data_IF_507941630303
#
_entry.id   IF_507941630303
#
_cell.length_a   1.000
_cell.length_b   1.000
_cell.length_c   1.000
_cell.angle_alpha   90.00
_cell.angle_beta   90.00
_cell.angle_gamma   90.00
#
_symmetry.space_group_name_H-M   'P 1'
#
loop_
_entity.id
_entity.type
_entity.pdbx_description
1 polymer ?
#
# COMPACT_ATOMS: atom_id res chain seq x y z
N UNK A 1 3.61 -10.57 10.46
CA UNK A 1 3.64 -12.44 10.54
C UNK A 1 3.11 -13.23 11.50
N UNK A 2 3.84 -13.27 12.80
CA UNK A 2 3.50 -14.00 13.62
C UNK A 2 2.57 -13.64 14.33
N UNK A 3 1.34 -12.93 14.66
CA UNK A 3 0.65 -12.70 14.95
C UNK A 3 -0.35 -12.97 14.03
N UNK A 4 -0.60 -12.74 12.95
CA UNK A 4 -1.49 -13.41 11.98
C UNK A 4 -1.21 -15.33 11.70
N UNK A 5 -0.37 -15.62 12.11
CA UNK A 5 -0.27 -17.12 12.70
C UNK A 5 -1.24 -17.58 13.69
N UNK A 6 -0.96 -16.93 14.89
CA UNK A 6 -1.59 -17.52 15.53
C UNK A 6 -2.71 -17.20 16.10
N UNK A 7 -3.32 -15.92 14.90
CA UNK A 7 -4.51 -15.41 14.52
C UNK A 7 -5.61 -16.67 13.88
N UNK A 8 -4.90 -17.18 12.99
CA UNK A 8 -4.86 -18.53 11.88
C UNK A 8 -5.06 -19.64 12.76
N UNK A 9 -4.43 -20.29 13.25
CA UNK A 9 -4.03 -21.33 14.02
C UNK A 9 -5.75 -21.40 15.18
N UNK A 10 -5.77 -20.40 15.58
CA UNK A 10 -6.68 -20.67 16.66
C UNK A 10 -8.18 -20.44 16.03
N UNK A 11 -8.33 -19.72 15.28
CA UNK A 11 -9.92 -19.12 14.30
C UNK A 11 -10.01 -19.79 13.17
N UNK A 12 -8.82 -20.06 12.48
CA UNK A 12 -9.45 -21.29 11.30
C UNK A 12 -10.08 -22.24 11.55
N UNK A 13 -9.53 -22.95 12.33
CA UNK A 13 -10.45 -24.71 12.49
C UNK A 13 -11.78 -24.59 12.99
N UNK A 14 -12.27 -22.90 13.34
CA UNK A 14 -13.40 -22.77 14.07
C UNK A 14 -14.55 -22.43 12.99
N UNK A 15 -13.61 -21.44 12.07
CA UNK A 15 -14.32 -21.42 10.72
C UNK A 15 -13.71 -21.12 9.49
N UNK A 16 -14.07 -21.92 8.81
CA UNK A 16 -13.10 -22.37 7.50
C UNK A 16 -13.64 -20.92 6.41
N UNK A 17 -13.89 -19.98 7.40
CA UNK A 17 -14.51 -18.36 5.98
C UNK A 17 -13.36 -17.67 6.74
N UNK A 18 -12.80 -17.97 7.61
CA UNK A 18 -11.42 -17.00 8.68
C UNK A 18 -10.30 -16.94 7.96
N UNK A 19 -9.88 -15.85 7.30
CA UNK A 19 -8.60 -15.31 7.25
C UNK A 19 -7.97 -14.45 8.31
N UNK A 20 -7.10 -14.36 9.17
CA UNK A 20 -6.22 -13.51 9.90
C UNK A 20 -6.12 -12.15 9.48
N UNK A 21 -5.81 -11.95 8.32
CA UNK A 21 -5.99 -10.75 7.36
C UNK A 21 -7.30 -10.72 6.06
N UNK A 22 -8.01 -9.96 6.63
CA UNK A 22 -8.89 -9.73 5.16
C UNK A 22 -8.44 -8.81 3.86
N UNK A 23 -8.09 -9.62 2.95
CA UNK A 23 -7.40 -8.89 2.10
C UNK A 23 -8.04 -9.80 0.27
N UNK A 24 -8.70 -8.44 -0.22
CA UNK A 24 -9.28 -9.30 -1.56
C UNK A 24 -8.04 -8.95 -2.34
N UNK A 25 -7.79 -9.57 -3.27
CA UNK A 25 -6.40 -10.03 -5.00
C UNK A 25 -7.08 -9.99 -5.75
N UNK A 26 -8.27 -9.79 -5.93
CA UNK A 26 -8.94 -10.30 -7.29
C UNK A 26 -8.85 -9.05 -8.57
N UNK A 27 -9.14 -7.92 -7.57
CA UNK A 27 -8.27 -6.69 -8.11
C UNK A 27 -7.28 -6.22 -8.61
N UNK A 28 -6.31 -7.06 -7.93
CA UNK A 28 -4.47 -6.77 -7.45
C UNK A 28 -4.54 -5.74 -6.83
N UNK A 29 -4.99 -4.79 -7.02
CA UNK A 29 -4.45 -3.16 -6.88
C UNK A 29 -4.60 -3.55 -4.67
N UNK A 30 -5.48 -4.30 -4.33
CA UNK A 30 -5.31 -4.24 -2.68
C UNK A 30 -4.11 -4.94 -1.96
N UNK A 31 -3.15 -5.32 -3.11
CA UNK A 31 -1.69 -5.74 -2.74
C UNK A 31 -1.05 -4.44 -2.42
N UNK A 32 -1.07 -3.34 -3.00
CA UNK A 32 -0.26 -1.68 -2.63
C UNK A 32 0.34 -1.63 -1.65
N UNK A 33 -0.02 -1.84 -0.03
CA UNK A 33 0.06 -1.63 1.09
C UNK A 33 1.73 -2.32 1.21
N UNK A 34 1.65 -3.61 0.91
CA UNK A 34 2.29 -4.23 0.82
C UNK A 34 3.50 -4.21 -0.20
N UNK A 35 2.98 -4.42 -1.55
CA UNK A 35 3.68 -4.48 -2.53
C UNK A 35 4.66 -2.93 -3.25
N UNK A 36 4.14 -1.92 -3.00
CA UNK A 36 3.98 -0.68 -3.66
C UNK A 36 4.83 0.06 -2.92
N UNK A 37 4.60 0.14 -1.43
CA UNK A 37 5.02 0.59 -0.27
C UNK A 37 6.08 -0.11 0.62
N UNK A 38 6.38 -0.89 0.56
CA UNK A 38 7.10 -1.61 1.41
C UNK A 38 8.27 -1.97 1.06
N UNK A 39 8.94 -1.72 0.00
CA UNK A 39 10.22 -1.57 -0.32
C UNK A 39 10.89 -0.21 -0.32
N UNK A 40 10.08 1.27 0.24
CA UNK A 40 10.54 2.38 0.03
C UNK A 40 10.96 2.61 1.62
N UNK A 41 9.81 1.69 2.35
CA UNK A 41 9.64 1.83 3.90
C UNK A 41 10.54 0.59 4.42
N UNK A 42 10.70 -0.47 3.90
CA UNK A 42 12.60 -1.22 4.29
C UNK A 42 13.46 0.05 4.36
N UNK A 43 13.68 0.74 3.08
CA UNK A 43 14.98 1.32 2.69
C UNK A 43 14.94 2.93 3.26
N UNK A 44 14.03 3.13 4.11
CA UNK A 44 13.92 4.82 4.41
C UNK A 44 13.91 5.53 2.97
N UNK A 45 13.86 5.14 1.46
CA UNK A 45 14.01 5.98 0.85
C UNK A 45 12.63 5.97 0.21
N UNK A 46 11.72 7.31 0.16
CA UNK A 46 10.61 7.39 -0.59
C UNK A 46 10.77 7.79 -2.34
N UNK A 47 12.46 7.50 -2.39
CA UNK A 47 12.11 7.99 -3.85
C UNK A 47 12.41 6.62 -4.30
N UNK A 48 12.27 5.33 -4.00
CA UNK A 48 12.92 3.45 -3.82
C UNK A 48 13.08 3.75 -5.71
N UNK A 49 11.83 4.01 -6.18
CA UNK A 49 11.46 3.42 -7.58
C UNK A 49 12.12 3.87 -9.07
N UNK A 50 12.85 5.37 -8.31
CA UNK A 50 13.61 6.18 -9.34
C UNK A 50 15.19 5.32 -8.73
N UNK A 51 15.25 5.42 -7.56
CA UNK A 51 16.97 4.89 -7.26
C UNK A 51 16.94 3.16 -7.72
N UNK A 52 15.66 2.72 -8.05
CA UNK A 52 15.77 0.88 -8.90
C UNK A 52 16.22 1.21 -10.26
N UNK A 53 16.08 1.96 -10.98
CA UNK A 53 16.20 2.57 -12.36
C UNK A 53 17.77 2.55 -12.18
N UNK A 54 18.35 2.72 -11.85
CA UNK A 54 20.13 3.10 -11.62
C UNK A 54 21.12 1.26 -11.17
N UNK A 55 20.20 0.50 -10.89
CA UNK A 55 20.39 -0.51 -10.58
C UNK A 55 20.22 -2.27 -11.79
N UNK A 56 21.57 -2.88 -12.04
CA UNK A 56 21.39 -3.98 -13.27
C UNK A 56 20.16 -5.06 -12.79
N UNK A 57 20.41 -5.34 -11.51
CA UNK A 57 19.66 -6.41 -10.70
C UNK A 57 18.79 -6.12 -9.48
N UNK A 58 17.89 -5.16 -9.91
CA UNK A 58 17.10 -4.92 -8.48
C UNK A 58 16.53 -5.85 -7.48
N UNK A 59 15.97 -7.06 -8.09
CA UNK A 59 15.03 -8.22 -7.60
C UNK A 59 16.26 -9.25 -7.32
N UNK A 60 17.76 -9.11 -7.13
CA UNK A 60 18.56 -9.69 -6.42
C UNK A 60 18.79 -10.43 -4.80
N UNK A 61 19.37 -11.67 -4.53
CA UNK A 61 19.23 -11.70 -3.31
C UNK A 61 20.12 -10.73 -2.38
N UNK A 62 19.72 -10.22 -1.24
CA UNK A 62 20.12 -8.77 -0.48
C UNK A 62 19.69 -7.69 -0.71
N UNK A 63 18.69 -7.50 -1.72
CA UNK A 63 18.42 -5.92 -2.18
C UNK A 63 17.10 -5.63 -1.35
N UNK A 64 16.46 -4.37 -0.92
CA UNK A 64 15.53 -4.21 -0.14
C UNK A 64 14.39 -4.98 -0.85
N UNK A 65 13.92 -4.66 -2.09
CA UNK A 65 12.86 -5.14 -3.00
C UNK A 65 13.08 -7.21 -3.03
N UNK A 66 13.87 -7.53 -3.03
CA UNK A 66 14.20 -9.03 -2.80
C UNK A 66 13.67 -9.69 -1.51
N UNK A 67 14.00 -8.56 -0.51
CA UNK A 67 14.05 -8.78 1.09
C UNK A 67 12.59 -9.05 1.56
N UNK A 68 12.18 -7.69 1.42
CA UNK A 68 10.73 -7.56 1.16
C UNK A 68 9.80 -8.46 0.58
N UNK A 69 9.83 -8.49 -0.53
CA UNK A 69 8.94 -8.95 -1.25
C UNK A 69 9.19 -10.97 -1.43
N UNK A 70 10.13 -11.35 -0.53
CA UNK A 70 10.38 -12.43 0.21
C UNK A 70 9.64 -12.65 1.47
N UNK A 71 9.54 -11.46 2.02
CA UNK A 71 8.87 -11.84 3.43
C UNK A 71 7.29 -11.88 2.92
N UNK A 72 7.15 -11.39 2.31
CA UNK A 72 5.49 -10.84 1.52
C UNK A 72 4.88 -12.78 0.96
N UNK A 73 5.95 -12.65 0.50
CA UNK A 73 5.72 -14.38 -0.53
C UNK A 73 5.64 -15.07 0.72
N UNK A 74 6.12 -15.23 1.64
CA UNK A 74 6.35 -16.56 3.13
C UNK A 74 4.94 -15.69 3.81
N UNK A 75 4.75 -14.71 3.90
CA UNK A 75 3.10 -14.40 4.56
C UNK A 75 1.98 -15.27 3.45
N UNK A 76 1.90 -14.90 2.59
CA UNK A 76 0.79 -15.52 1.14
C UNK A 76 1.21 -16.81 1.75
N UNK A 77 2.16 -17.56 1.34
CA UNK A 77 2.27 -19.00 1.82
C UNK A 77 1.72 -19.56 3.02
N UNK A 78 1.34 -18.49 3.88
CA UNK A 78 0.76 -19.10 5.35
C UNK A 78 -0.53 -19.08 5.40
N UNK A 79 -1.42 -18.96 4.50
CA UNK A 79 -2.85 -19.23 4.22
C UNK A 79 -3.57 -18.20 5.01
N UNK A 80 -2.69 -17.14 5.81
CA UNK A 80 -3.45 -15.92 6.52
C UNK A 80 -4.69 -15.32 6.16
N UNK A 81 -4.45 -14.96 4.58
CA UNK A 81 -5.79 -14.73 4.26
C UNK A 81 -6.78 -14.93 3.86
N UNK A 82 -7.06 -16.23 4.29
CA UNK A 82 -8.56 -17.45 4.27
C UNK A 82 -8.28 -17.99 2.57
N UNK A 83 -9.52 -18.47 2.53
CA UNK A 83 -9.45 -20.11 1.70
C UNK A 83 -9.15 -19.30 0.32
N UNK A 84 -9.93 -18.43 -0.18
CA UNK A 84 -9.72 -17.90 -1.97
C UNK A 84 -9.75 -16.20 -1.84
N UNK A 85 -8.18 -15.75 -1.64
CA UNK A 85 -7.88 -14.07 -1.86
C UNK A 85 -8.18 -13.82 -3.02
N UNK A 86 -7.60 -14.96 -4.04
CA UNK A 86 -7.64 -14.38 -5.65
C UNK A 86 -9.27 -14.08 -6.11
N UNK A 87 -10.77 -14.88 -5.52
CA UNK A 87 -11.79 -14.72 -5.58
C UNK A 87 -12.45 -13.82 -4.98
N UNK A 88 -11.91 -12.55 -4.21
CA UNK A 88 -12.44 -11.71 -3.27
C UNK A 88 -12.46 -10.53 -3.78
N UNK A 89 -13.13 -9.64 -4.11
CA UNK A 89 -12.88 -8.11 -4.28
C UNK A 89 -12.25 -7.23 -2.84
N UNK A 90 -12.28 -6.43 -3.13
CA UNK A 90 -11.75 -5.09 -2.01
C UNK A 90 -13.20 -4.77 -1.31
N UNK A 91 -14.12 -4.81 -2.18
CA UNK A 91 -15.69 -4.58 -1.20
C UNK A 91 -16.06 -5.73 -0.53
N UNK A 92 -15.53 -6.76 -1.22
CA UNK A 92 -16.17 -8.73 -0.31
C UNK A 92 -15.25 -8.23 0.84
N UNK A 93 -13.59 -7.89 0.89
CA UNK A 93 -12.86 -7.83 1.99
C UNK A 93 -13.48 -7.23 3.31
N UNK A 94 -13.86 -5.88 2.76
CA UNK A 94 -14.65 -5.44 3.66
C UNK A 94 -15.29 -5.80 4.57
N UNK A 95 -16.31 -6.27 4.04
CA UNK A 95 -17.74 -7.09 4.04
C UNK A 95 -17.76 -8.29 5.34
N UNK A 96 -15.88 -9.12 4.78
CA UNK A 96 -15.78 -10.16 5.53
C UNK A 96 -15.24 -9.98 7.06
N UNK A 97 -14.51 -8.22 6.78
CA UNK A 97 -13.89 -7.85 8.27
C UNK A 97 -15.01 -6.97 9.42
N UNK A 98 -15.98 -6.74 8.35
CA UNK A 98 -17.16 -6.56 9.32
C UNK A 98 -17.88 -7.22 10.02
N UNK A 99 -17.85 -8.78 9.62
CA UNK A 99 -18.50 -9.74 9.80
C UNK A 99 -17.84 -10.48 10.62
N UNK A 100 -16.55 -10.02 11.30
CA UNK A 100 -15.12 -11.01 11.56
C UNK A 100 -15.00 -12.00 11.28
N UNK A 101 -15.26 -12.24 10.04
CA UNK A 101 -14.41 -13.50 9.59
C UNK A 101 -12.57 -13.20 8.95
N UNK A 102 -12.21 -11.88 9.82
CA UNK A 102 -11.09 -11.82 9.47
C UNK A 102 -10.70 -10.52 11.21
N UNK A 103 -9.19 -10.63 11.47
CA UNK A 103 -9.00 -10.13 12.51
C UNK A 103 -7.97 -8.38 12.31
N UNK A 104 -7.73 -8.34 11.24
CA UNK A 104 -6.76 -7.46 10.46
C UNK A 104 -7.36 -6.69 8.74
N UNK A 105 -6.79 -5.82 8.66
CA UNK A 105 -7.23 -5.50 7.05
C UNK A 105 -5.59 -4.65 6.70
N UNK A 106 -5.33 -4.32 5.28
CA UNK A 106 -4.53 -3.43 5.19
C UNK A 106 -5.03 -2.85 4.21
N UNK A 107 -5.01 -1.51 4.71
CA UNK A 107 -5.60 -0.29 3.66
C UNK A 107 -4.85 1.46 4.61
N UNK A 108 -5.46 2.14 3.68
CA UNK A 108 -5.22 3.23 3.95
C UNK A 108 -5.98 3.89 5.32
N UNK A 109 -6.03 4.95 5.59
CA UNK A 109 -7.11 5.57 6.56
C UNK A 109 -8.48 5.79 5.60
N UNK A 110 -8.32 5.85 4.21
CA UNK A 110 -9.71 6.27 3.74
C UNK A 110 -10.91 5.06 3.83
N UNK A 111 -10.30 3.58 4.12
CA UNK A 111 -10.75 2.36 4.44
C UNK A 111 -12.00 2.82 5.23
N UNK A 112 -11.54 3.65 6.37
CA UNK A 112 -12.43 3.75 7.56
C UNK A 112 -13.61 4.28 7.34
N UNK A 113 -14.00 5.76 6.56
CA UNK A 113 -14.52 6.28 5.49
C UNK A 113 -15.62 5.48 4.64
N UNK A 114 -14.89 4.85 4.09
CA UNK A 114 -15.81 3.63 3.44
C UNK A 114 -16.28 2.57 4.60
N UNK A 115 -15.56 2.24 5.26
CA UNK A 115 -16.14 1.18 6.08
C UNK A 115 -17.30 1.72 7.17
N UNK A 116 -17.60 3.28 7.67
CA UNK A 116 -18.52 3.52 8.22
C UNK A 116 -19.58 4.05 7.00
N UNK A 117 -19.26 4.64 5.68
CA UNK A 117 -20.40 4.72 4.92
C UNK A 117 -21.17 3.55 4.66
N UNK A 118 -20.74 2.42 5.03
CA UNK A 118 -21.56 0.98 4.53
C UNK A 118 -22.54 1.02 5.85
N UNK A 119 -22.10 1.52 6.94
CA UNK A 119 -22.67 1.14 8.16
C UNK A 119 -21.99 0.14 8.89
N UNK A 120 -20.80 0.28 8.87
CA UNK A 120 -20.08 -0.71 9.69
C UNK A 120 -19.90 0.05 10.97
N UNK A 121 -19.83 -0.95 12.37
CA UNK A 121 -19.27 -0.49 13.17
C UNK A 121 -17.91 -0.52 13.80
N UNK A 122 -17.52 0.37 14.06
CA UNK A 122 -16.24 0.55 14.17
C UNK A 122 -15.79 0.16 15.82
N UNK A 123 -16.46 -0.03 16.68
CA UNK A 123 -16.45 0.34 18.19
C UNK A 123 -15.13 -1.16 18.11
N UNK A 124 -14.34 -1.32 19.41
CA UNK A 124 -13.14 -2.60 19.00
C UNK A 124 -12.11 -2.50 17.76
N UNK A 125 -12.40 -1.61 17.32
CA UNK A 125 -11.40 -1.15 16.63
C UNK A 125 -10.28 -0.14 16.68
N UNK A 126 -8.80 -0.53 16.61
CA UNK A 126 -7.82 -0.31 16.35
C UNK A 126 -6.84 -0.06 15.38
N UNK A 127 -5.79 1.03 14.87
CA UNK A 127 -4.88 0.99 14.05
C UNK A 127 -3.41 0.90 14.56
N UNK A 128 -2.39 0.23 13.33
CA UNK A 128 -1.24 0.37 13.69
C UNK A 128 -0.64 0.19 12.49
N UNK A 129 0.63 1.13 12.68
CA UNK A 129 1.40 1.24 11.08
C UNK A 129 1.89 -0.37 10.75
N UNK A 130 1.99 -0.75 9.50
CA UNK A 130 2.45 -2.04 9.48
C UNK A 130 4.52 -1.74 9.17
N UNK A 131 4.70 -2.33 9.72
CA UNK A 131 6.20 -2.56 10.20
C UNK A 131 7.04 -3.51 9.02
N UNK A 132 7.60 -2.56 8.52
CA UNK A 132 8.87 -2.82 7.27
C UNK A 132 10.41 -2.95 7.78
N UNK A 133 10.74 -3.43 9.07
CA UNK A 133 11.53 -3.67 9.75
C UNK A 133 11.90 -5.08 9.96
N UNK A 134 13.35 -5.71 9.99
CA UNK A 134 13.95 -6.96 10.50
C UNK A 134 13.47 -6.80 11.72
N UNK A 135 14.03 -5.81 13.10
CA UNK A 135 14.22 -5.93 14.19
C UNK A 135 13.57 -5.14 14.99
N UNK A 136 13.10 -4.86 16.27
CA UNK A 136 12.30 -3.54 16.95
C UNK A 136 13.93 -2.36 16.89
N UNK A 137 14.94 -2.40 16.45
CA UNK A 137 16.34 -1.78 16.79
C UNK A 137 16.23 -1.35 15.18
N UNK A 138 15.56 -1.80 14.18
CA UNK A 138 15.79 -1.05 13.12
C UNK A 138 14.82 0.15 12.75
N UNK A 139 15.30 1.11 11.86
CA UNK A 139 14.51 2.39 11.90
C UNK A 139 12.92 1.67 11.45
N UNK A 140 12.11 2.44 12.06
CA UNK A 140 10.50 2.34 11.89
C UNK A 140 10.42 3.37 10.68
N UNK A 141 10.25 3.48 9.51
CA UNK A 141 9.81 3.90 8.27
C UNK A 141 8.30 3.80 7.61
N UNK A 142 7.29 4.51 7.72
CA UNK A 142 5.76 4.46 7.06
C UNK A 142 6.15 5.27 5.45
N UNK A 143 5.62 4.88 4.94
CA UNK A 143 5.33 6.05 3.66
C UNK A 143 3.95 6.92 3.49
N UNK A 144 4.22 7.97 3.67
CA UNK A 144 3.34 9.14 2.93
C UNK A 144 2.90 9.43 2.09
N UNK A 145 2.13 9.52 1.35
CA UNK A 145 1.77 10.12 0.18
C UNK A 145 1.04 10.99 -0.30
N UNK A 146 0.87 12.24 -0.96
CA UNK A 146 -0.21 12.83 -1.76
C UNK A 146 -1.17 12.11 -2.18
N UNK A 147 -2.43 12.09 -1.93
CA UNK A 147 -3.37 11.18 -2.51
C UNK A 147 -3.93 11.66 -4.29
N UNK A 148 -4.20 12.79 -3.61
CA UNK A 148 -5.00 13.19 -5.10
C UNK A 148 -4.33 14.43 -5.65
N UNK A 149 -4.29 14.73 -6.86
CA UNK A 149 -3.48 15.72 -7.54
C UNK A 149 -4.50 16.92 -8.66
N UNK A 150 -4.83 17.87 -8.26
CA UNK A 150 -5.48 19.04 -9.18
C UNK A 150 -4.99 19.69 -10.13
N UNK A 151 -5.13 20.37 -11.31
CA UNK A 151 -4.33 20.30 -11.95
C UNK A 151 -4.97 21.58 -13.15
N UNK A 152 -4.81 22.15 -13.61
CA UNK A 152 -5.34 23.16 -14.63
C UNK A 152 -4.69 22.52 -15.96
N UNK A 153 -4.66 22.13 -16.77
CA UNK A 153 -4.54 21.81 -18.33
C UNK A 153 -3.97 23.02 -19.13
N UNK A 154 -2.90 22.72 -19.91
CA UNK A 154 -2.79 23.94 -20.68
C UNK A 154 -4.10 23.89 -21.44
N UNK A 155 -4.54 23.07 -22.39
CA UNK A 155 -5.46 23.48 -23.23
C UNK A 155 -7.44 23.66 -22.56
N UNK A 156 -7.27 23.76 -21.95
CA UNK A 156 -8.39 24.52 -20.67
C UNK A 156 -9.40 25.91 -21.78
N UNK A 157 -9.92 25.61 -22.13
CA UNK A 157 -10.77 27.02 -22.62
C UNK A 157 -11.21 27.77 -21.23
N UNK A 158 -11.03 27.56 -20.04
CA UNK A 158 -11.85 28.40 -19.23
C UNK A 158 -10.94 28.26 -18.03
N UNK A 159 -9.37 29.05 -18.37
CA UNK A 159 -8.21 28.42 -17.23
C UNK A 159 -8.26 29.49 -15.88
N UNK A 160 -9.16 30.65 -15.87
CA UNK A 160 -9.34 31.24 -14.93
C UNK A 160 -10.84 31.00 -14.27
N UNK A 161 -11.62 30.39 -14.98
CA UNK A 161 -12.69 29.38 -13.83
C UNK A 161 -12.02 28.00 -13.29
N UNK A 162 -10.91 27.49 -13.89
CA UNK A 162 -10.49 26.21 -13.45
C UNK A 162 -9.83 26.71 -12.34
N UNK A 163 -8.75 28.06 -12.31
CA UNK A 163 -8.12 28.82 -10.79
C UNK A 163 -9.17 29.15 -10.16
N UNK A 164 -10.01 29.51 -10.05
CA UNK A 164 -10.86 30.01 -8.90
C UNK A 164 -12.23 29.02 -8.58
N UNK A 165 -11.90 27.50 -8.72
CA UNK A 165 -12.32 26.62 -8.80
C UNK A 165 -11.34 25.80 -7.43
N UNK A 166 -10.18 25.88 -7.68
CA UNK A 166 -8.99 25.13 -6.86
C UNK A 166 -8.97 26.52 -5.54
N UNK A 167 -8.92 27.71 -5.53
CA UNK A 167 -9.35 28.53 -4.84
C UNK A 167 -10.40 28.36 -3.65
N UNK A 168 -11.46 27.94 -4.45
CA UNK A 168 -12.51 27.44 -3.62
C UNK A 168 -12.12 26.28 -2.86
N UNK A 169 -11.47 24.88 -3.07
CA UNK A 169 -11.77 24.32 -2.89
C UNK A 169 -10.30 23.88 -2.17
N UNK A 170 -9.59 24.35 -2.14
CA UNK A 170 -8.37 24.76 -0.50
C UNK A 170 -9.00 25.90 0.05
N UNK A 171 -9.74 26.19 0.06
CA UNK A 171 -10.54 27.38 0.74
C UNK A 171 -10.70 27.12 2.13
N UNK A 172 -11.16 27.47 3.43
CA UNK A 172 -11.24 27.12 5.06
C UNK A 172 -12.80 26.87 4.88
N UNK A 173 -13.49 27.59 3.76
CA UNK A 173 -14.84 26.98 4.11
C UNK A 173 -15.21 25.77 3.79
N UNK A 174 -14.22 25.38 2.81
CA UNK A 174 -14.49 23.99 1.99
C UNK A 174 -13.54 22.82 2.69
N UNK A 175 -11.95 22.78 2.40
CA UNK A 175 -11.39 21.94 2.81
C UNK A 175 -11.10 21.11 3.49
N UNK A 176 -11.24 21.78 5.38
CA UNK A 176 -10.97 21.18 6.02
C UNK A 176 -12.00 20.23 6.04
N UNK A 177 -12.66 20.31 5.85
CA UNK A 177 -14.27 19.26 6.14
C UNK A 177 -14.47 18.25 4.94
N UNK A 178 -13.80 18.46 3.73
CA UNK A 178 -13.87 17.69 2.47
C UNK A 178 -12.39 16.45 3.43
N UNK A 179 -11.18 17.25 3.45
CA UNK A 179 -10.36 15.99 4.35
C UNK A 179 -10.90 15.51 5.39
N UNK A 180 -11.54 16.18 6.47
CA UNK A 180 -11.96 15.09 7.45
C UNK A 180 -12.70 14.23 6.87
N UNK A 181 -13.87 14.60 6.19
CA UNK A 181 -14.85 13.49 5.79
C UNK A 181 -14.32 12.34 4.76
N UNK A 182 -13.19 12.37 4.43
CA UNK A 182 -12.47 10.78 3.67
C UNK A 182 -11.28 10.56 4.60
N UNK A 183 -11.16 11.03 5.54
CA UNK A 183 -10.06 10.37 6.91
C UNK A 183 -8.79 10.82 6.36
N UNK A 184 -8.50 11.87 5.34
CA UNK A 184 -7.41 12.02 5.33
C UNK A 184 -6.64 13.51 6.20
N UNK A 185 -4.93 13.08 5.98
CA UNK A 185 -4.27 14.49 6.34
C UNK A 185 -4.43 15.30 5.59
N UNK A 186 -4.82 16.67 5.93
CA UNK A 186 -4.55 17.95 5.54
C UNK A 186 -2.99 18.36 4.79
N UNK A 187 -3.10 18.54 3.04
CA UNK A 187 -1.71 19.08 2.84
C UNK A 187 -1.58 20.51 2.98
N UNK A 188 -2.35 21.40 3.83
CA UNK A 188 -2.43 22.44 4.34
C UNK A 188 -2.36 22.75 5.50
N UNK A 189 -1.02 22.91 6.18
CA UNK A 189 -0.92 23.33 8.01
C UNK A 189 -1.95 23.88 8.60
N UNK A 190 -2.52 24.99 7.83
CA UNK A 190 -3.48 26.13 9.13
C UNK A 190 -4.68 24.85 9.05
N UNK A 191 -4.91 23.92 8.25
CA UNK A 191 -6.30 23.25 7.89
C UNK A 191 -6.57 21.99 8.63
N UNK A 192 -5.45 21.84 9.51
CA UNK A 192 -5.18 20.33 9.83
C UNK A 192 -6.55 20.52 11.27
N UNK A 193 -6.96 19.18 11.25
CA UNK A 193 -7.79 18.38 12.13
C UNK A 193 -7.76 17.16 12.65
N UNK A 194 -8.08 16.89 14.07
CA UNK A 194 -8.08 15.89 14.75
C UNK A 194 -8.44 15.01 13.61
N UNK A 195 -7.14 13.95 13.71
CA UNK A 195 -7.65 12.45 12.96
C UNK A 195 -9.32 11.72 13.97
N UNK A 196 -9.73 11.08 13.30
CA UNK A 196 -10.73 9.81 13.97
C UNK A 196 -9.79 9.06 14.86
N UNK A 197 -10.55 8.74 16.25
CA UNK A 197 -10.04 8.10 17.50
C UNK A 197 -9.43 6.71 16.51
N UNK A 198 -9.75 5.83 15.89
CA UNK A 198 -9.63 4.77 15.58
C UNK A 198 -8.31 4.59 14.66
N UNK A 199 -7.92 5.98 14.15
CA UNK A 199 -6.71 6.45 13.43
C UNK A 199 -5.81 6.88 14.69
N UNK A 200 -6.21 7.51 15.18
CA UNK A 200 -4.82 7.98 16.51
C UNK A 200 -4.55 6.81 16.94
N UNK A 201 -4.85 5.68 17.40
CA UNK A 201 -3.91 4.31 17.82
C UNK A 201 -2.86 4.36 17.24
N UNK A 202 -2.20 4.02 16.00
CA UNK A 202 -1.46 3.80 15.46
C UNK A 202 -0.26 4.92 15.92
N UNK A 203 -0.64 6.12 16.16
CA UNK A 203 0.51 7.01 16.66
C UNK A 203 1.01 7.12 18.23
N UNK A 204 -0.55 6.67 18.83
CA UNK A 204 -0.18 5.89 20.32
C UNK A 204 0.69 4.78 20.52
N UNK A 205 0.79 3.76 20.23
CA UNK A 205 0.82 2.40 20.13
C UNK A 205 2.47 2.33 19.37
N UNK A 206 2.62 3.44 18.41
CA UNK A 206 3.90 3.08 17.70
C UNK A 206 4.37 4.62 17.64
N UNK A 207 5.07 5.55 18.52
CA UNK A 207 5.27 6.77 18.49
C UNK A 207 6.60 7.38 17.58
N UNK A 208 7.66 5.64 18.00
CA UNK A 208 8.60 6.08 17.15
C UNK A 208 8.71 5.95 15.98
N UNK A 209 7.44 6.02 14.92
CA UNK A 209 7.67 5.67 13.28
C UNK A 209 8.32 6.83 12.41
N UNK A 210 8.97 7.02 11.61
CA UNK A 210 9.34 7.79 10.88
C UNK A 210 8.51 8.14 9.41
N UNK A 211 7.95 9.12 9.44
CA UNK A 211 7.28 9.55 7.76
C UNK A 211 8.08 9.68 6.75
N UNK A 212 7.86 8.74 5.66
CA UNK A 212 9.18 9.03 4.34
C UNK A 212 7.85 9.28 3.25
N UNK A 213 8.33 10.76 2.61
CA UNK A 213 7.60 10.91 1.48
C UNK A 213 7.76 10.41 0.49
N UNK A 214 6.78 9.89 0.07
CA UNK A 214 6.56 8.65 -1.36
C UNK A 214 6.65 9.27 -2.89
N UNK A 215 7.13 9.32 -3.38
CA UNK A 215 7.67 9.36 -4.65
C UNK A 215 7.33 8.19 -5.42
N UNK A 216 6.47 8.11 -6.73
CA UNK A 216 5.61 7.24 -7.34
C UNK A 216 6.40 7.01 -8.26
N UNK A 217 7.29 7.55 -8.63
CA UNK A 217 8.58 7.23 -9.40
C UNK A 217 8.59 8.55 -10.50
N UNK A 218 9.79 8.73 -11.18
CA UNK A 218 9.88 9.79 -12.25
C UNK A 218 9.74 9.35 -13.26
N UNK A 219 10.56 9.91 -14.70
CA UNK A 219 10.09 9.32 -15.79
C UNK A 219 10.85 8.04 -16.51
N UNK A 220 12.16 8.16 -16.06
CA UNK A 220 12.87 6.87 -16.40
C UNK A 220 12.45 5.31 -15.53
N UNK A 221 11.58 5.54 -14.36
CA UNK A 221 10.99 4.50 -13.87
C UNK A 221 9.71 3.91 -14.83
N UNK A 222 8.69 5.17 -14.98
CA UNK A 222 7.52 4.81 -15.98
C UNK A 222 8.30 4.25 -17.29
N UNK A 223 9.05 4.96 -18.10
CA UNK A 223 9.99 4.18 -18.69
C UNK A 223 10.36 2.80 -18.70
N UNK A 224 11.32 2.48 -17.64
CA UNK A 224 11.46 1.29 -17.06
C UNK A 224 10.33 0.16 -17.18
N UNK A 225 8.94 0.64 -16.35
CA UNK A 225 7.77 -0.25 -16.42
C UNK A 225 7.08 0.02 -17.53
N UNK A 226 7.05 0.53 -18.70
CA UNK A 226 6.22 0.47 -19.95
C UNK A 226 6.90 -0.22 -20.64
N UNK A 227 8.05 -0.64 -20.42
CA UNK A 227 9.42 -1.25 -21.57
C UNK A 227 9.39 -2.85 -20.89
N UNK A 228 9.81 -3.29 -19.66
CA UNK A 228 9.40 -4.37 -18.77
C UNK A 228 7.98 -4.97 -18.43
N UNK A 229 6.84 -4.45 -18.51
CA UNK A 229 5.75 -4.55 -17.77
C UNK A 229 5.38 -4.73 -16.58
N UNK A 230 6.15 -4.57 -15.87
CA UNK A 230 6.44 -5.03 -14.07
C UNK A 230 5.33 -4.32 -13.26
N UNK A 231 4.84 -4.77 -12.72
CA UNK A 231 3.17 -4.06 -12.09
C UNK A 231 3.73 -5.03 -11.00
N UNK A 232 4.27 -4.25 -9.68
CA UNK A 232 4.07 -4.61 -8.23
C UNK A 232 2.94 -5.28 -7.54
N UNK A 233 1.50 -4.65 -8.23
CA UNK A 233 0.72 -5.02 -7.34
C UNK A 233 0.14 -6.53 -8.17
N UNK A 234 0.09 -6.66 -9.30
CA UNK A 234 0.13 -8.23 -10.21
C UNK A 234 1.05 -9.11 -9.61
N UNK A 235 2.41 -8.31 -9.43
CA UNK A 235 3.19 -9.78 -8.92
C UNK A 235 3.03 -10.42 -7.39
N UNK A 236 2.26 -8.74 -6.50
CA UNK A 236 1.32 -9.97 -5.46
C UNK A 236 0.49 -10.56 -5.87
N UNK A 237 -0.27 -10.40 -6.62
CA UNK A 237 -1.33 -11.33 -7.08
C UNK A 237 -0.73 -12.71 -7.29
N UNK A 238 0.56 -12.79 -8.33
CA UNK A 238 1.27 -13.97 -8.99
C UNK A 238 1.96 -15.12 -7.78
N UNK A 239 2.19 -13.88 -6.78
CA UNK A 239 2.57 -14.90 -5.71
C UNK A 239 1.59 -15.37 -4.74
N UNK A 240 0.39 -15.21 -4.82
CA UNK A 240 -1.18 -16.51 -4.35
C UNK A 240 -1.34 -17.35 -5.71
N UNK A 241 -0.34 -17.18 -6.30
CA UNK A 241 -1.07 -18.48 -7.24
C UNK A 241 -0.51 -19.86 -7.09
N UNK A 242 -0.83 -20.92 -7.23
CA UNK A 242 -0.53 -21.97 -6.58
C UNK A 242 0.66 -22.09 -7.65
N UNK A 243 2.18 -22.97 -7.07
CA UNK A 243 3.16 -23.56 -7.90
C UNK A 243 3.97 -22.27 -8.39
N UNK A 244 3.95 -21.00 -7.71
CA UNK A 244 4.53 -19.70 -8.00
C UNK A 244 6.01 -20.22 -7.34
N UNK A 245 6.88 -19.72 -8.09
CA UNK A 245 8.46 -19.98 -7.68
C UNK A 245 8.95 -18.20 -8.00
N UNK A 246 9.30 -17.80 -6.43
CA UNK A 246 9.45 -16.11 -6.15
C UNK A 246 11.09 -16.26 -6.96
N UNK A 247 11.65 -17.12 -6.80
CA UNK A 247 13.61 -16.97 -6.77
C UNK A 247 13.55 -17.05 -8.56
N UNK A 248 12.47 -18.07 -9.06
CA UNK A 248 12.79 -18.17 -10.96
C UNK A 248 12.19 -17.05 -11.40
N UNK A 249 10.85 -16.27 -10.40
CA UNK A 249 10.79 -15.02 -10.94
C UNK A 249 11.56 -13.67 -10.96
N UNK A 250 12.17 -13.30 -9.42
CA UNK A 250 13.32 -12.67 -9.29
C UNK A 250 14.29 -12.55 -10.60
N UNK A 251 14.71 -14.12 -10.80
CA UNK A 251 15.65 -14.06 -12.26
C UNK A 251 15.05 -13.61 -13.26
N UNK A 252 13.88 -13.92 -13.71
CA UNK A 252 13.20 -13.21 -14.80
C UNK A 252 13.04 -11.83 -14.87
N UNK A 253 12.80 -11.36 -13.59
CA UNK A 253 12.57 -9.81 -13.61
C UNK A 253 13.86 -9.39 -13.81
N UNK A 254 15.05 -9.99 -13.13
CA UNK A 254 16.45 -9.30 -13.23
C UNK A 254 16.71 -8.81 -14.72
N UNK A 255 16.51 -10.49 -15.19
CA UNK A 255 16.92 -10.47 -16.98
C UNK A 255 16.49 -9.30 -17.92
N UNK A 256 14.56 -9.01 -17.65
CA UNK A 256 14.06 -8.51 -18.84
C UNK A 256 14.29 -7.02 -17.56
N UNK A 257 14.77 -6.38 -16.61
CA UNK A 257 14.89 -5.13 -16.11
C UNK A 257 16.30 -4.71 -16.59
N UNK A 258 17.68 -5.73 -16.71
CA UNK A 258 18.75 -5.14 -17.46
C UNK A 258 18.67 -5.31 -18.91
N UNK A 259 17.34 -5.51 -19.62
CA UNK A 259 17.59 -5.60 -20.77
C UNK A 259 17.12 -4.61 -21.06
N UNK A 260 15.89 -4.25 -20.60
CA UNK A 260 15.13 -2.76 -20.51
C UNK A 260 16.07 -1.43 -20.45
N UNK A 261 16.72 -1.21 -19.47
CA UNK A 261 17.70 -0.30 -18.99
C UNK A 261 18.59 -0.44 -20.58
N UNK A 262 19.28 -1.21 -20.73
CA UNK A 262 20.02 -1.10 -22.12
C UNK A 262 19.59 -0.49 -22.98
N UNK A 263 17.90 -1.33 -23.60
CA UNK A 263 17.21 -0.55 -25.01
C UNK A 263 17.42 1.01 -24.40
N UNK A 264 16.57 1.31 -22.82
CA UNK A 264 16.43 2.95 -22.77
C UNK A 264 17.72 3.74 -22.61
N UNK A 265 18.61 3.30 -22.80
CA UNK A 265 20.24 3.69 -22.31
C UNK A 265 20.15 4.32 -21.08
N UNK A 266 20.19 3.48 -20.03
CA UNK A 266 19.90 3.82 -18.77
C UNK A 266 21.23 3.19 -18.08
N UNK A 267 22.25 2.73 -18.99
CA UNK A 267 23.36 2.08 -18.44
C UNK A 267 24.95 2.96 -18.77
#
# INVERSE_FOLDING_TARGET
VEASEKLQEHFGPQDPDFGAICMGAKDAWPTYPLMEYGPAAQSGNGYYWDAMTTEDAPFAEGTDIHTVYGKIYDLFQKGVLGKDPLGITYDQSRALFAKKKGAMTLNSPMFLTAYKADGYDTAGMSTFYLPFRDSSQDEFNLVTQGDCFLTVTNNSENPEVAKAFLEFYFSEAWYPDYIASISSDSTMTPYAKELDPVLQTASELQPEVKFVTYGAGGSDFINMVSETKFDCKQLGVEMLTDGFDYAKRCEELNQTWAEARTKLGLK
#
